data_IF_605614659386
#
_entry.id   IF_605614659386
#
_cell.length_a   1.000
_cell.length_b   1.000
_cell.length_c   1.000
_cell.angle_alpha   90.00
_cell.angle_beta   90.00
_cell.angle_gamma   90.00
#
_symmetry.space_group_name_H-M   'P 1'
#
loop_
_entity.id
_entity.type
_entity.pdbx_description
1 polymer ?
#
# COMPACT_ATOMS: atom_id res chain seq x y z
N UNK A 1 9.87 0.16 -10.27
CA UNK A 1 8.90 -0.76 -10.21
C UNK A 1 9.19 -1.70 -11.59
N UNK A 2 10.73 -1.85 -11.62
CA UNK A 2 10.93 -2.75 -12.60
C UNK A 2 12.77 -3.16 -12.46
N UNK A 3 13.43 -4.07 -12.56
CA UNK A 3 14.62 -4.82 -12.35
C UNK A 3 15.17 -3.34 -13.05
N UNK A 4 15.37 -2.50 -14.06
CA UNK A 4 15.87 -1.42 -14.84
C UNK A 4 16.13 -0.39 -13.93
N UNK A 5 15.12 0.04 -13.39
CA UNK A 5 14.77 1.04 -13.09
C UNK A 5 15.48 0.70 -11.08
N UNK A 6 15.05 -0.48 -10.62
CA UNK A 6 16.25 -0.47 -9.43
C UNK A 6 17.42 -0.51 -9.40
N UNK A 7 17.76 -1.09 -10.88
CA UNK A 7 19.28 -1.16 -10.83
C UNK A 7 19.97 0.28 -10.74
N UNK A 8 19.28 1.26 -11.69
CA UNK A 8 19.69 2.61 -11.76
C UNK A 8 19.57 3.47 -10.36
N UNK A 9 19.06 3.12 -9.48
CA UNK A 9 18.78 3.65 -8.19
C UNK A 9 20.71 3.70 -7.40
N UNK A 10 20.64 2.26 -7.26
CA UNK A 10 21.65 1.55 -7.24
C UNK A 10 22.53 1.92 -7.29
N UNK A 11 23.02 2.26 -8.36
CA UNK A 11 24.04 2.81 -9.34
C UNK A 11 23.86 4.60 -8.79
N UNK A 12 23.24 5.06 -8.41
CA UNK A 12 23.08 6.46 -8.16
C UNK A 12 23.81 6.91 -6.70
N UNK A 13 23.44 5.15 -5.71
CA UNK A 13 23.84 5.37 -4.49
C UNK A 13 22.73 5.38 -3.10
N UNK A 14 21.89 4.92 -3.89
CA UNK A 14 20.32 4.76 -3.06
C UNK A 14 20.60 3.87 -1.77
N UNK A 15 20.27 4.12 -0.69
CA UNK A 15 20.25 3.27 0.48
C UNK A 15 19.26 2.69 0.25
N UNK A 16 17.89 2.82 -0.01
CA UNK A 16 16.91 1.86 -0.05
C UNK A 16 15.91 2.13 -1.55
N UNK A 17 15.42 1.31 -1.59
CA UNK A 17 14.40 1.33 -3.29
C UNK A 17 12.86 1.07 -2.62
N UNK A 18 11.95 2.61 -2.91
CA UNK A 18 10.79 2.37 -2.88
C UNK A 18 9.97 2.24 -4.27
N UNK A 19 9.50 0.48 -3.78
CA UNK A 19 8.96 0.53 -4.68
C UNK A 19 7.04 0.29 -4.88
N UNK A 20 6.46 0.88 -6.35
CA UNK A 20 5.36 1.15 -6.71
C UNK A 20 4.49 2.17 -7.45
N UNK A 21 4.19 1.55 -8.07
CA UNK A 21 3.10 2.90 -9.38
C UNK A 21 2.32 2.20 -9.36
N UNK A 22 1.08 3.20 -9.27
CA UNK A 22 -0.32 3.10 -9.27
C UNK A 22 -1.09 2.03 -8.15
N UNK A 23 -0.66 1.33 -7.33
CA UNK A 23 -1.03 0.40 -6.24
C UNK A 23 -2.09 1.17 -5.22
N UNK A 24 -1.48 2.57 -5.18
CA UNK A 24 -2.05 3.44 -3.94
C UNK A 24 -4.05 3.27 -4.33
N UNK A 25 -4.73 3.15 -2.75
CA UNK A 25 -5.99 3.26 -2.15
C UNK A 25 -6.51 4.42 -3.06
N UNK A 26 -5.68 5.21 -3.34
CA UNK A 26 -6.30 6.66 -3.70
C UNK A 26 -6.14 6.84 -4.73
N UNK A 27 -5.02 5.97 -5.79
CA UNK A 27 -4.23 6.94 -6.75
C UNK A 27 -5.11 6.19 -8.11
N UNK A 28 -4.98 7.57 -9.28
CA UNK A 28 -5.23 6.61 -10.27
C UNK A 28 -4.48 7.02 -11.59
N UNK A 29 -3.21 7.07 -10.95
CA UNK A 29 -2.19 6.91 -12.19
C UNK A 29 -2.11 5.66 -13.23
N UNK A 30 -2.68 4.52 -13.11
CA UNK A 30 -3.30 3.81 -13.69
C UNK A 30 -4.03 3.43 -15.15
N UNK A 31 -4.82 4.53 -14.22
CA UNK A 31 -6.44 4.70 -15.52
C UNK A 31 -6.04 6.02 -16.12
N UNK A 32 -5.80 6.96 -15.73
CA UNK A 32 -5.76 8.36 -15.81
C UNK A 32 -4.24 8.01 -17.28
N UNK A 33 -3.05 7.51 -16.91
CA UNK A 33 -2.07 7.58 -17.97
C UNK A 33 -1.70 5.98 -18.54
N UNK A 34 -2.40 5.04 -17.95
CA UNK A 34 -2.26 3.71 -18.47
C UNK A 34 -0.82 2.89 -18.12
N UNK A 35 -0.09 3.50 -17.04
CA UNK A 35 1.07 3.17 -16.45
C UNK A 35 1.01 2.91 -15.48
N UNK A 36 1.26 1.42 -15.05
CA UNK A 36 1.92 0.70 -13.74
C UNK A 36 2.36 -0.78 -14.00
N UNK A 37 2.60 -1.17 -12.62
CA UNK A 37 2.94 -2.98 -12.74
C UNK A 37 2.37 -3.39 -11.70
N UNK A 38 1.97 -4.44 -11.45
CA UNK A 38 0.81 -5.23 -10.12
C UNK A 38 2.08 -5.29 -9.37
N UNK A 39 1.85 -5.18 -8.25
CA UNK A 39 2.64 -5.06 -7.12
C UNK A 39 3.61 -5.90 -6.55
N UNK A 40 2.53 -7.25 -6.24
CA UNK A 40 3.54 -8.04 -6.37
C UNK A 40 4.71 -8.46 -7.42
N UNK A 41 4.76 -8.36 -8.40
CA UNK A 41 5.31 -8.44 -9.70
C UNK A 41 6.42 -7.13 -9.57
N UNK A 42 6.08 -5.95 -9.38
CA UNK A 42 6.93 -4.93 -9.38
C UNK A 42 8.35 -5.28 -8.03
N UNK A 43 7.69 -5.74 -7.04
CA UNK A 43 8.77 -6.13 -6.05
C UNK A 43 9.37 -6.99 -6.39
N UNK A 44 9.20 -8.27 -6.66
CA UNK A 44 9.69 -9.32 -7.04
C UNK A 44 10.93 -8.46 -8.20
N UNK A 45 10.22 -7.52 -9.57
CA UNK A 45 11.14 -7.50 -10.79
C UNK A 45 12.47 -6.36 -9.84
N UNK A 46 11.59 -5.87 -9.09
CA UNK A 46 12.86 -4.76 -8.65
C UNK A 46 13.75 -5.24 -7.95
N UNK A 47 13.64 -6.59 -6.86
CA UNK A 47 14.41 -6.72 -6.15
C UNK A 47 15.62 -7.57 -7.24
N UNK A 48 15.43 -8.20 -8.45
CA UNK A 48 16.64 -8.41 -9.27
C UNK A 48 17.42 -7.32 -9.67
N UNK A 49 16.94 -6.00 -9.65
CA UNK A 49 18.41 -5.04 -9.89
C UNK A 49 18.76 -4.39 -8.72
N UNK A 50 18.21 -4.77 -7.52
CA UNK A 50 18.57 -3.99 -6.10
C UNK A 50 19.98 -4.91 -5.50
N UNK A 51 20.68 -5.31 -5.86
CA UNK A 51 21.35 -6.16 -5.28
C UNK A 51 21.13 -6.49 -3.77
N UNK A 52 22.20 -5.87 -2.81
CA UNK A 52 21.78 -5.73 -1.21
C UNK A 52 20.57 -4.48 -0.79
N UNK A 53 20.60 -3.90 -1.39
CA UNK A 53 19.88 -2.60 -1.67
C UNK A 53 18.30 -2.92 -1.56
N UNK A 54 17.89 -2.47 0.05
CA UNK A 54 16.50 -2.82 0.28
C UNK A 54 15.66 -2.07 -0.22
N UNK A 55 14.57 -3.33 -0.64
CA UNK A 55 13.24 -2.63 -1.06
C UNK A 55 12.23 -2.38 0.09
N UNK A 56 11.06 -1.18 -0.12
CA UNK A 56 10.05 -0.81 0.59
C UNK A 56 8.99 -1.19 -0.15
N UNK A 57 7.84 -1.90 -0.05
CA UNK A 57 6.73 -1.64 -0.72
C UNK A 57 5.56 -0.87 -0.87
N UNK A 58 5.67 0.12 -1.58
CA UNK A 58 4.68 1.34 -1.32
C UNK A 58 3.54 1.03 -1.88
N UNK A 59 2.40 1.16 -1.16
CA UNK A 59 1.32 0.86 -1.73
C UNK A 59 0.25 -0.51 -2.10
N UNK A 60 -1.07 -0.22 -2.07
CA UNK A 60 -2.07 -1.33 -2.35
C UNK A 60 -2.32 -2.37 -1.08
N UNK A 61 -1.75 -2.20 0.23
CA UNK A 61 -1.50 -2.68 1.44
C UNK A 61 -3.11 -2.70 1.89
N UNK A 62 -4.17 -3.47 1.88
CA UNK A 62 -5.51 -3.71 2.35
C UNK A 62 -5.94 -4.54 3.90
N UNK A 63 -5.24 -5.53 3.97
CA UNK A 63 -5.55 -6.47 4.94
C UNK A 63 -3.80 -7.01 5.70
N UNK A 64 -3.60 -7.24 6.48
CA UNK A 64 -2.00 -7.48 7.02
C UNK A 64 -1.81 -8.75 6.18
N UNK A 65 -2.16 -9.51 5.65
CA UNK A 65 -2.05 -10.58 4.79
C UNK A 65 -1.22 -10.29 3.44
N UNK A 66 -1.62 -8.76 3.09
CA UNK A 66 -0.75 -7.91 1.96
C UNK A 66 0.61 -7.71 2.69
N UNK A 67 0.80 -7.59 3.57
CA UNK A 67 1.92 -6.96 4.44
C UNK A 67 2.83 -8.56 4.19
N UNK A 68 2.70 -9.93 4.91
CA UNK A 68 3.28 -10.83 4.79
C UNK A 68 3.60 -10.96 2.79
N UNK A 69 2.53 -10.70 1.98
CA UNK A 69 2.82 -11.18 0.61
C UNK A 69 3.87 -10.46 0.15
N UNK A 70 4.23 -9.40 0.44
CA UNK A 70 4.80 -7.85 0.12
C UNK A 70 6.14 -8.05 0.97
N UNK A 71 6.35 -9.19 1.72
CA UNK A 71 7.70 -9.47 2.30
C UNK A 71 8.27 -10.71 1.96
N UNK A 72 7.17 -11.71 1.85
CA UNK A 72 7.40 -13.10 1.28
C UNK A 72 7.88 -12.49 -0.34
N UNK A 73 7.26 -11.56 -1.14
CA UNK A 73 8.20 -11.58 -2.47
C UNK A 73 9.29 -10.39 -2.92
N UNK A 74 10.53 -10.04 -1.39
CA UNK A 74 11.43 -9.67 -1.07
C UNK A 74 11.48 -8.26 -0.53
N UNK A 75 9.98 -7.98 -0.59
CA UNK A 75 10.11 -6.42 0.47
C UNK A 75 10.90 -6.17 1.68
N UNK A 76 11.45 -5.18 2.35
CA UNK A 76 12.30 -5.39 3.54
C UNK A 76 11.24 -4.84 4.57
N UNK A 77 10.48 -3.64 4.14
CA UNK A 77 9.67 -3.41 4.76
C UNK A 77 8.50 -2.51 3.93
N UNK A 78 7.28 -2.79 4.45
CA UNK A 78 6.32 -1.84 3.55
C UNK A 78 5.67 -0.40 4.15
N UNK A 79 5.39 0.12 3.13
CA UNK A 79 5.11 1.72 3.41
C UNK A 79 3.18 1.47 3.27
N UNK A 80 2.46 2.13 4.13
CA UNK A 80 0.90 2.23 4.63
C UNK A 80 0.47 3.24 4.18
N UNK A 81 -0.14 3.88 3.74
CA UNK A 81 -1.14 4.93 3.52
C UNK A 81 -2.37 4.47 4.65
N UNK A 82 -3.37 3.85 3.67
CA UNK A 82 -5.12 4.18 3.85
C UNK A 82 -5.30 3.19 4.89
N UNK A 83 -4.27 2.34 5.12
CA UNK A 83 -4.07 1.66 6.36
C UNK A 83 -3.90 2.42 7.90
N UNK A 84 -3.39 3.72 7.56
CA UNK A 84 -3.26 4.28 9.00
C UNK A 84 -3.89 5.97 8.92
N UNK A 85 -4.48 6.10 7.67
CA UNK A 85 -5.32 6.81 7.26
C UNK A 85 -6.31 7.76 8.35
N UNK A 86 -6.82 6.94 9.01
CA UNK A 86 -8.27 6.54 9.97
C UNK A 86 -7.83 7.16 11.21
N UNK A 87 -6.60 7.00 11.72
CA UNK A 87 -6.15 6.61 13.02
C UNK A 87 -5.54 7.90 13.92
N UNK A 88 -5.80 7.86 14.73
CA UNK A 88 -5.85 9.63 15.84
C UNK A 88 -4.63 10.06 15.45
N UNK A 89 -3.53 9.93 15.67
CA UNK A 89 -2.15 10.30 15.39
C UNK A 89 -1.87 10.90 13.78
N UNK A 90 -3.05 10.32 12.72
CA UNK A 90 -3.15 11.28 11.40
C UNK A 90 -3.48 12.35 11.43
N UNK A 91 -2.81 13.32 10.50
CA UNK A 91 -3.42 14.79 10.18
C UNK A 91 -4.87 14.75 10.48
N UNK A 92 -5.60 15.90 10.66
CA UNK A 92 -6.61 16.20 10.24
C UNK A 92 -7.64 16.10 11.73
N UNK A 93 -8.65 16.30 11.30
CA UNK A 93 -10.04 16.04 12.91
C UNK A 93 -10.95 14.69 12.22
N UNK A 94 -11.58 14.04 12.99
CA UNK A 94 -13.02 13.38 12.63
C UNK A 94 -13.74 14.09 12.89
N UNK A 95 -14.55 13.23 11.41
CA UNK A 95 -15.73 14.01 11.18
C UNK A 95 -16.74 12.87 11.35
N UNK A 96 -18.14 13.44 11.97
CA UNK A 96 -19.15 12.45 12.20
C UNK A 96 -20.14 12.88 10.95
N UNK A 97 -20.11 11.27 9.84
CA UNK A 97 -21.18 11.48 9.06
C UNK A 97 -22.18 9.98 9.03
N UNK A 98 -23.26 10.15 8.68
CA UNK A 98 -23.79 9.32 8.82
C UNK A 98 -24.10 8.24 10.15
N UNK A 99 -23.74 8.98 11.33
CA UNK A 99 -23.44 8.02 12.42
C UNK A 99 -22.19 7.53 13.05
N UNK A 100 -21.52 7.65 11.97
CA UNK A 100 -19.89 7.07 12.11
C UNK A 100 -18.84 7.96 12.22
N UNK A 101 -17.81 7.58 12.68
CA UNK A 101 -16.80 8.99 12.58
C UNK A 101 -15.88 8.55 11.73
N UNK A 102 -15.37 9.37 10.82
CA UNK A 102 -13.99 9.36 9.93
C UNK A 102 -13.18 10.21 9.22
N UNK A 103 -11.92 9.96 9.02
CA UNK A 103 -11.01 10.79 8.42
C UNK A 103 -10.82 11.20 6.68
N UNK A 104 -10.57 12.39 6.91
CA UNK A 104 -10.27 13.00 5.24
C UNK A 104 -8.80 12.17 4.91
N UNK A 105 -8.61 11.69 3.95
CA UNK A 105 -7.66 11.02 2.90
C UNK A 105 -7.63 11.70 1.50
N UNK A 106 -6.55 12.37 1.26
CA UNK A 106 -6.29 12.44 -0.28
C UNK A 106 -4.87 12.12 -1.28
N UNK A 107 -4.91 11.54 -1.97
CA UNK A 107 -3.48 11.29 -2.65
C UNK A 107 -3.14 12.61 -3.20
N UNK A 108 -1.46 12.05 -3.43
CA UNK A 108 -0.56 13.27 -3.18
C UNK A 108 -0.67 14.26 -4.22
N UNK A 109 -1.29 13.59 -5.58
CA UNK A 109 -2.08 13.05 -7.20
C UNK A 109 -3.35 14.09 -7.02
N UNK A 110 -3.89 14.38 -6.31
CA UNK A 110 -5.21 15.05 -5.87
C UNK A 110 -4.79 16.82 -6.27
N UNK A 111 -5.97 17.29 -7.02
CA UNK A 111 -6.22 18.58 -7.28
C UNK A 111 -6.09 19.51 -6.00
N UNK A 112 -6.09 19.30 -4.76
CA UNK A 112 -5.90 19.96 -3.37
C UNK A 112 -4.66 19.59 -3.19
N UNK A 113 -4.24 18.18 -2.95
CA UNK A 113 -2.88 18.40 -3.05
C UNK A 113 -1.61 18.86 -3.15
N UNK A 114 -1.67 18.98 -4.86
CA UNK A 114 -1.32 19.43 -5.46
C UNK A 114 -1.32 21.09 -5.76
N UNK A 115 -2.14 21.84 -5.45
CA UNK A 115 -2.43 23.53 -5.13
C UNK A 115 -1.66 23.26 -4.34
N UNK A 116 -1.42 22.52 -2.74
CA UNK A 116 -0.71 22.98 -1.86
C UNK A 116 0.77 22.23 -2.04
N UNK A 117 1.38 21.96 -3.33
CA UNK A 117 2.75 22.04 -3.41
C UNK A 117 3.28 20.55 -3.96
N UNK A 118 2.59 19.41 -4.35
CA UNK A 118 2.70 18.01 -4.43
C UNK A 118 2.74 18.14 -6.04
N UNK A 119 2.57 19.35 -7.00
CA UNK A 119 2.62 19.28 -8.55
C UNK A 119 3.89 18.50 -9.17
N UNK A 120 5.04 19.22 -8.25
CA UNK A 120 6.19 18.57 -8.90
C UNK A 120 6.59 17.06 -8.93
N UNK A 121 5.61 16.05 -7.89
CA UNK A 121 5.98 14.68 -8.09
C UNK A 121 5.20 14.47 -9.17
N UNK A 122 4.56 15.21 -10.27
CA UNK A 122 3.56 14.27 -11.16
C UNK A 122 4.35 15.21 -12.20
N UNK A 123 5.47 16.38 -12.68
CA UNK A 123 5.96 16.92 -13.36
C UNK A 123 4.87 17.80 -14.00
N UNK A 124 3.72 18.31 -12.88
CA UNK A 124 3.23 19.51 -13.46
C UNK A 124 3.75 21.00 -12.45
N UNK A 125 5.10 21.00 -12.40
CA UNK A 125 5.65 21.87 -11.95
C UNK A 125 5.02 23.07 -13.35
N UNK A 126 4.55 24.51 -12.91
CA UNK A 126 4.17 25.72 -13.99
C UNK A 126 3.04 25.61 -14.34
N UNK A 127 2.32 24.55 -14.14
CA UNK A 127 0.79 25.16 -14.42
C UNK A 127 -0.04 25.87 -13.20
N UNK A 128 0.15 27.09 -13.61
CA UNK A 128 -0.65 27.53 -12.32
C UNK A 128 -2.25 27.83 -12.25
N UNK A 129 -2.59 27.02 -13.16
CA UNK A 129 -4.03 27.07 -12.84
C UNK A 129 -5.09 25.97 -12.90
N UNK A 130 -5.46 25.87 -11.55
CA UNK A 130 -6.13 24.11 -11.34
C UNK A 130 -6.76 23.78 -12.44
N UNK A 131 -7.56 24.36 -13.22
CA UNK A 131 -8.74 23.75 -14.43
C UNK A 131 -7.63 23.09 -15.44
N UNK A 132 -6.38 23.58 -15.42
CA UNK A 132 -5.21 22.73 -16.23
C UNK A 132 -4.58 21.20 -15.86
N UNK A 133 -4.25 21.35 -14.19
CA UNK A 133 -4.18 20.63 -13.91
C UNK A 133 -5.15 19.20 -14.26
N UNK A 134 -4.03 17.94 -14.28
CA UNK A 134 -4.53 16.88 -14.74
C UNK A 134 -4.27 15.66 -13.49
N UNK A 135 -4.84 15.38 -12.71
CA UNK A 135 -4.85 14.76 -11.53
C UNK A 135 -4.79 13.36 -11.87
N UNK A 136 -3.83 13.14 -11.00
CA UNK A 136 -3.53 10.93 -10.72
C UNK A 136 -3.80 10.75 -9.39
N UNK A 137 -4.61 11.79 -8.29
CA UNK A 137 -5.42 10.97 -7.52
C UNK A 137 -6.59 11.47 -6.68
N UNK A 138 -7.46 10.73 -6.27
CA UNK A 138 -8.95 11.14 -5.77
C UNK A 138 -8.16 12.27 -4.09
N UNK A 139 -9.72 12.57 -3.17
CA UNK A 139 -9.77 12.75 -2.22
C UNK A 139 -11.05 11.81 -1.80
N UNK A 140 -10.92 11.76 -0.64
CA UNK A 140 -12.10 10.68 0.29
C UNK A 140 -11.90 10.97 1.86
N UNK A 141 -13.09 9.67 1.78
CA UNK A 141 -12.80 9.50 3.73
C UNK A 141 -12.55 8.42 3.43
N UNK A 142 -11.99 7.48 5.00
CA UNK A 142 -11.76 6.20 5.89
C UNK A 142 -12.35 6.42 7.07
N UNK A 143 -12.68 5.06 6.99
CA UNK A 143 -13.51 5.31 9.16
C UNK A 143 -12.17 5.30 9.50
N UNK A 144 -12.85 6.32 11.17
CA UNK A 144 -11.88 5.92 12.24
C UNK A 144 -11.48 4.78 12.89
N UNK A 145 -9.93 4.79 13.20
CA UNK A 145 -9.88 3.28 13.59
C UNK A 145 -8.88 3.53 14.84
N UNK A 146 -9.39 4.24 15.56
CA UNK A 146 -8.76 4.28 16.87
C UNK A 146 -7.18 4.91 17.09
N UNK A 147 -6.09 4.66 17.78
CA UNK A 147 -4.92 4.93 18.29
C UNK A 147 -4.58 3.95 17.23
N UNK A 148 -3.25 4.66 16.47
CA UNK A 148 -2.38 3.74 15.73
C UNK A 148 -2.10 2.47 15.85
N UNK A 149 -1.76 2.40 17.55
CA UNK A 149 -0.87 1.76 18.35
C UNK A 149 -2.05 0.19 17.86
N UNK A 150 -3.47 0.32 17.89
CA UNK A 150 -4.43 -0.95 17.65
C UNK A 150 -3.95 -1.25 16.48
N UNK A 151 -4.18 -0.66 14.96
CA UNK A 151 -3.67 -1.21 13.50
C UNK A 151 -2.64 -1.72 13.05
N UNK A 152 -1.44 -1.05 13.99
CA UNK A 152 -0.09 -2.22 14.37
C UNK A 152 0.03 -3.30 15.16
N UNK A 153 -0.90 -3.40 16.05
CA UNK A 153 -0.93 -4.59 16.86
C UNK A 153 -1.05 -5.62 16.17
N UNK A 154 -2.38 -5.55 15.47
CA UNK A 154 -3.28 -6.53 14.31
C UNK A 154 -2.84 -6.72 13.31
N UNK A 155 -1.62 -5.43 12.50
CA UNK A 155 -0.87 -5.71 11.28
C UNK A 155 0.38 -7.03 11.99
N UNK A 156 0.95 -6.59 12.95
CA UNK A 156 1.96 -7.49 13.11
C UNK A 156 1.92 -8.80 13.68
N UNK A 157 0.31 -8.91 14.15
CA UNK A 157 -0.26 -10.37 14.35
C UNK A 157 -0.23 -11.13 12.72
N UNK A 158 -1.54 -10.46 11.96
CA UNK A 158 -1.25 -11.13 11.02
C UNK A 158 0.24 -11.42 9.95
N UNK A 159 1.12 -11.05 10.71
CA UNK A 159 2.35 -10.97 9.76
C UNK A 159 2.78 -12.69 11.00
N UNK A 160 2.67 -11.96 12.07
CA UNK A 160 3.47 -13.46 12.81
C UNK A 160 2.43 -14.52 12.37
N UNK A 161 1.47 -14.66 12.51
CA UNK A 161 0.50 -15.73 12.33
C UNK A 161 0.86 -15.90 10.97
N UNK A 162 0.89 -15.69 9.59
CA UNK A 162 1.43 -15.70 8.54
C UNK A 162 2.92 -16.64 8.42
N UNK A 163 4.06 -15.96 9.16
CA UNK A 163 5.31 -16.13 9.56
C UNK A 163 4.93 -18.45 9.70
N UNK A 164 4.46 -17.98 11.30
CA UNK A 164 4.04 -19.24 11.88
C UNK A 164 3.63 -20.58 10.79
N UNK A 165 2.96 -19.89 9.77
CA UNK A 165 2.07 -20.75 8.83
C UNK A 165 3.08 -21.37 7.83
N UNK A 166 3.98 -20.55 7.72
CA UNK A 166 5.16 -20.79 6.53
C UNK A 166 6.43 -21.16 7.16
N UNK A 167 6.33 -21.44 8.43
CA UNK A 167 7.18 -21.95 9.69
C UNK A 167 8.45 -21.56 9.10
N UNK A 168 8.32 -19.73 9.55
CA UNK A 168 9.49 -19.32 9.08
C UNK A 168 9.53 -18.57 10.81
N UNK A 169 11.20 -18.31 11.22
CA UNK A 169 11.61 -17.33 12.18
C UNK A 169 12.03 -16.34 11.81
N UNK A 170 12.26 -16.11 10.59
CA UNK A 170 13.04 -14.37 9.94
C UNK A 170 12.37 -13.88 8.93
N UNK A 171 12.64 -12.52 9.22
CA UNK A 171 12.34 -12.15 7.33
C UNK A 171 13.05 -12.35 6.73
N UNK A 172 14.16 -12.72 6.38
CA UNK A 172 15.16 -13.60 5.66
C UNK A 172 14.64 -14.90 5.15
N UNK A 173 14.14 -15.35 6.26
CA UNK A 173 13.74 -16.94 5.67
C UNK A 173 12.22 -16.70 5.40
N UNK A 174 11.36 -15.68 5.79
CA UNK A 174 9.80 -15.43 4.86
C UNK A 174 10.29 -14.92 2.96
N UNK A 175 11.57 -14.54 3.14
CA UNK A 175 11.61 -13.76 1.47
C UNK A 175 12.47 -15.41 0.90
N UNK A 176 13.31 -15.82 1.29
CA UNK A 176 13.83 -17.16 0.62
C UNK A 176 13.19 -18.63 0.79
N UNK A 177 12.55 -18.80 1.57
CA UNK A 177 12.44 -20.15 1.94
C UNK A 177 10.74 -20.36 1.42
N UNK A 178 9.76 -19.41 1.33
CA UNK A 178 8.19 -19.64 1.28
C UNK A 178 8.28 -19.51 -0.65
N UNK A 179 7.42 -20.36 -0.41
CA UNK A 179 6.70 -20.69 -2.25
C UNK A 179 5.41 -19.71 -2.18
N UNK A 180 5.18 -18.67 -3.16
CA UNK A 180 3.64 -18.39 -3.43
C UNK A 180 2.95 -19.51 -4.11
N UNK A 181 1.50 -19.53 -4.43
CA UNK A 181 0.58 -20.08 -5.65
C UNK A 181 -0.17 -19.18 -5.99
N UNK A 182 -0.28 -18.74 -7.30
CA UNK A 182 -0.97 -18.58 -8.06
C UNK A 182 -2.76 -18.69 -8.29
N UNK A 183 -3.35 -18.26 -7.57
CA UNK A 183 -4.95 -18.33 -7.37
C UNK A 183 -5.97 -17.37 -8.53
N UNK A 184 -6.94 -17.88 -8.81
CA UNK A 184 -7.60 -17.52 -9.75
C UNK A 184 -8.71 -16.17 -9.01
N UNK A 185 -9.73 -15.77 -9.64
CA UNK A 185 -10.70 -14.94 -8.66
C UNK A 185 -11.70 -16.17 -8.10
N UNK A 186 -12.31 -17.10 -8.72
CA UNK A 186 -12.80 -17.90 -7.45
C UNK A 186 -11.86 -18.12 -6.34
N UNK A 187 -10.79 -18.56 -6.25
CA UNK A 187 -9.78 -19.62 -4.96
C UNK A 187 -9.97 -17.35 -4.27
N UNK A 188 -9.83 -16.15 -4.92
CA UNK A 188 -10.13 -15.06 -4.18
C UNK A 188 -10.81 -15.27 -3.51
N UNK A 189 -12.16 -15.38 -3.93
CA UNK A 189 -13.75 -15.42 -3.37
C UNK A 189 -13.72 -16.70 -2.16
N UNK A 190 -12.65 -17.66 -2.56
CA UNK A 190 -12.74 -18.15 -1.29
C UNK A 190 -12.09 -18.32 0.05
N UNK A 191 -11.15 -17.71 -0.47
CA UNK A 191 -9.86 -16.93 0.46
C UNK A 191 -10.88 -16.12 1.72
N UNK A 192 -11.94 -15.33 1.26
CA UNK A 192 -13.04 -14.51 2.18
C UNK A 192 -13.97 -15.15 2.40
N UNK A 193 -14.79 -15.18 4.01
CA UNK A 193 -15.68 -15.08 4.28
C UNK A 193 -17.03 -15.04 3.41
N UNK A 194 -17.45 -16.07 3.01
CA UNK A 194 -18.52 -16.42 2.03
C UNK A 194 -19.24 -16.74 2.28
N UNK A 195 -21.09 -17.00 1.56
CA UNK A 195 -22.03 -17.74 2.06
C UNK A 195 -22.74 -17.47 3.72
N UNK A 196 -22.26 -16.29 4.55
CA UNK A 196 -22.47 -15.84 5.98
C UNK A 196 -22.73 -14.56 6.02
N UNK A 197 -23.36 -14.42 6.70
CA UNK A 197 -23.72 -12.89 7.04
C UNK A 197 -22.64 -12.35 8.38
N UNK A 198 -22.07 -11.31 8.24
CA UNK A 198 -21.33 -10.79 9.31
C UNK A 198 -22.17 -10.15 10.32
N UNK A 199 -21.97 -10.60 11.20
CA UNK A 199 -23.52 -9.89 12.73
C UNK A 199 -22.08 -8.35 13.11
N UNK A 200 -20.86 -9.53 13.42
CA UNK A 200 -19.98 -8.34 14.24
C UNK A 200 -18.59 -8.58 13.30
N UNK A 201 -17.95 -6.97 13.59
CA UNK A 201 -16.34 -6.79 12.73
C UNK A 201 -15.61 -7.37 13.26
N UNK A 202 -15.00 -7.32 12.88
CA UNK A 202 -13.28 -8.15 13.30
C UNK A 202 -12.21 -6.92 13.39
N UNK A 203 -11.40 -6.42 14.23
CA UNK A 203 -10.74 -5.93 14.46
C UNK A 203 -9.46 -5.62 13.06
N UNK A 204 -9.26 -6.66 12.85
CA UNK A 204 -8.33 -6.73 11.63
C UNK A 204 -9.01 -7.24 9.89
N UNK A 205 -10.63 -7.54 10.03
CA UNK A 205 -11.32 -7.62 8.64
C UNK A 205 -12.18 -6.91 8.24
N UNK A 206 -12.25 -5.69 7.66
CA UNK A 206 -13.94 -5.23 7.32
C UNK A 206 -13.84 -5.45 5.58
N UNK A 207 -15.15 -6.05 5.18
CA UNK A 207 -15.53 -6.18 3.98
C UNK A 207 -16.37 -5.31 3.69
#
# INVERSE_FOLDING_TARGET
ASEAGARELVQRGADAIKVGIGPGSICTTRVVTGVGVPQVTAILDALRGADDVPIIADGGVKYSGDVVKALAAGASSVMMGSMLAGTEESPGESVLAEGRRFKMIRGMGSLSAMQDGSADRYFQEGEMAASKMVPEGIEGRVPYKGPVSDVLYQMVGGLRSGMGYCGVATIPQLQCDVEMIQITTAGLRESHPHDVTITREAPNYSA
#
